data_IF_670578397938
#
_entry.id   IF_670578397938
#
_cell.length_a   1.000
_cell.length_b   1.000
_cell.length_c   1.000
_cell.angle_alpha   90.00
_cell.angle_beta   90.00
_cell.angle_gamma   90.00
#
_symmetry.space_group_name_H-M   'P 1'
#
loop_
_entity.id
_entity.type
_entity.pdbx_description
1 polymer ?
#
# COMPACT_ATOMS: atom_id res chain seq x y z
N UNK A 1 -22.83 -3.14 -68.05
CA UNK A 1 -21.11 -2.26 -67.16
C UNK A 1 -20.86 -1.80 -66.03
N UNK A 2 -20.87 -2.04 -65.18
CA UNK A 2 -20.63 -0.76 -64.18
C UNK A 2 -19.06 -0.41 -63.93
N UNK A 3 -18.28 0.08 -63.84
CA UNK A 3 -17.03 0.66 -63.20
C UNK A 3 -16.87 0.39 -61.54
N UNK A 4 -16.66 -0.56 -61.12
CA UNK A 4 -15.74 -0.86 -59.68
C UNK A 4 -14.52 -0.02 -59.55
N UNK A 5 -15.11 0.92 -58.87
CA UNK A 5 -13.99 1.96 -58.29
C UNK A 5 -13.30 1.27 -57.11
N UNK A 6 -12.25 0.88 -57.06
CA UNK A 6 -11.63 -0.09 -56.44
C UNK A 6 -10.86 1.03 -55.28
N UNK A 7 -11.56 1.68 -53.84
CA UNK A 7 -10.66 2.60 -53.21
C UNK A 7 -9.15 2.27 -52.89
N UNK A 8 -8.37 1.95 -52.55
CA UNK A 8 -7.38 1.92 -52.12
C UNK A 8 -7.26 2.41 -50.97
N UNK A 9 -7.52 1.86 -49.72
CA UNK A 9 -7.26 2.22 -49.05
C UNK A 9 -5.71 2.66 -48.34
N UNK A 10 -5.66 3.65 -48.31
CA UNK A 10 -4.03 4.24 -47.73
C UNK A 10 -4.14 3.99 -46.13
N UNK A 11 -3.04 3.15 -45.60
CA UNK A 11 -2.56 3.14 -44.44
C UNK A 11 -2.07 4.15 -43.91
N UNK A 12 -2.98 4.96 -43.27
CA UNK A 12 -2.55 6.21 -42.60
C UNK A 12 -0.93 5.74 -41.66
N UNK A 13 0.02 5.84 -41.67
CA UNK A 13 0.86 5.32 -40.49
C UNK A 13 0.90 6.81 -39.65
N UNK A 14 0.10 7.07 -38.76
CA UNK A 14 -0.05 8.05 -37.69
C UNK A 14 1.52 7.89 -37.11
N UNK A 15 2.20 8.82 -37.32
CA UNK A 15 3.36 8.78 -36.62
C UNK A 15 3.42 9.21 -35.14
N UNK A 16 3.91 8.43 -34.35
CA UNK A 16 3.43 8.66 -33.13
C UNK A 16 3.99 10.10 -32.38
N UNK A 17 3.45 10.76 -32.22
CA UNK A 17 3.21 12.04 -31.90
C UNK A 17 3.69 12.39 -30.62
N UNK A 18 5.31 13.02 -30.90
CA UNK A 18 5.66 13.23 -29.42
C UNK A 18 5.15 13.58 -28.45
N UNK A 19 4.86 13.25 -27.14
CA UNK A 19 4.53 13.74 -25.91
C UNK A 19 5.20 14.97 -25.25
N UNK A 20 4.68 15.58 -25.34
CA UNK A 20 5.05 17.37 -25.02
C UNK A 20 5.45 17.21 -23.09
N UNK A 21 6.91 17.06 -23.03
CA UNK A 21 7.43 17.18 -21.90
C UNK A 21 7.80 18.53 -21.19
N UNK A 22 6.99 19.64 -21.61
CA UNK A 22 7.43 21.08 -21.84
C UNK A 22 7.03 21.37 -20.33
N UNK A 23 8.14 22.10 -19.49
CA UNK A 23 7.74 22.51 -17.83
C UNK A 23 7.66 22.01 -16.90
N UNK A 24 8.37 20.09 -17.34
CA UNK A 24 8.81 19.37 -16.14
C UNK A 24 10.58 20.15 -16.03
N UNK A 25 10.32 19.93 -14.65
CA UNK A 25 11.95 20.07 -14.41
C UNK A 25 12.63 18.47 -14.39
N UNK A 26 13.91 18.79 -15.14
CA UNK A 26 14.91 17.94 -15.12
C UNK A 26 15.22 16.79 -14.08
N UNK A 27 15.22 17.55 -12.44
CA UNK A 27 14.97 16.12 -11.48
C UNK A 27 14.16 15.20 -11.40
N UNK A 28 12.98 15.52 -11.86
CA UNK A 28 11.31 15.38 -12.14
C UNK A 28 11.18 13.35 -13.12
N UNK A 29 12.51 14.29 -14.14
CA UNK A 29 12.14 13.05 -15.07
C UNK A 29 12.59 11.40 -14.40
N UNK A 30 13.23 11.31 -14.00
CA UNK A 30 13.32 9.62 -13.86
C UNK A 30 12.20 9.12 -12.73
N UNK A 31 11.28 10.14 -11.97
CA UNK A 31 10.09 9.36 -11.75
C UNK A 31 9.02 9.29 -12.41
N UNK A 32 8.60 9.97 -13.50
CA UNK A 32 7.56 10.14 -14.65
C UNK A 32 8.21 9.35 -15.98
N UNK A 33 6.96 8.20 -15.96
CA UNK A 33 6.95 7.61 -17.16
C UNK A 33 5.42 7.41 -17.93
N UNK A 34 5.87 6.70 -19.48
CA UNK A 34 4.65 6.11 -20.59
C UNK A 34 4.66 4.97 -20.51
N UNK A 35 3.36 4.21 -19.54
CA UNK A 35 3.47 2.57 -19.70
C UNK A 35 2.70 2.69 -20.55
N UNK A 36 3.04 1.22 -21.34
CA UNK A 36 2.32 0.88 -22.43
C UNK A 36 1.99 -0.53 -22.46
N UNK A 37 0.57 -0.27 -22.14
CA UNK A 37 0.22 -2.09 -21.62
C UNK A 37 0.24 -2.98 -22.96
N UNK A 38 0.45 -4.04 -22.75
CA UNK A 38 0.63 -4.97 -23.53
C UNK A 38 -0.90 -5.88 -24.20
N UNK A 39 -1.72 -5.80 -22.93
CA UNK A 39 -2.84 -6.32 -23.00
C UNK A 39 -4.63 -5.88 -23.25
N UNK A 40 -4.35 -4.23 -23.42
CA UNK A 40 -5.62 -3.55 -23.96
C UNK A 40 -4.88 -1.95 -24.12
N UNK A 41 -5.48 -1.37 -25.19
CA UNK A 41 -5.52 0.01 -25.53
C UNK A 41 -5.94 0.92 -25.23
N UNK A 42 -5.45 1.98 -24.72
CA UNK A 42 -5.97 3.65 -24.26
C UNK A 42 -5.41 4.51 -25.08
N UNK A 43 -5.67 4.88 -26.07
CA UNK A 43 -4.98 5.78 -26.80
C UNK A 43 -5.40 7.20 -26.28
N UNK A 44 -6.31 7.40 -25.73
CA UNK A 44 -6.37 8.98 -24.73
C UNK A 44 -5.76 8.83 -23.58
N UNK A 45 -4.76 7.85 -22.98
CA UNK A 45 -4.05 8.01 -22.06
C UNK A 45 -2.53 7.74 -22.56
N UNK A 46 -2.02 7.70 -23.76
CA UNK A 46 -0.46 7.31 -24.44
C UNK A 46 0.14 8.65 -23.89
N UNK A 47 -0.07 9.61 -23.89
CA UNK A 47 0.46 10.75 -23.42
C UNK A 47 0.29 11.27 -22.16
N UNK A 48 -0.52 10.34 -21.03
CA UNK A 48 0.17 10.41 -19.64
C UNK A 48 0.73 10.11 -18.87
N UNK A 49 2.06 11.11 -18.32
CA UNK A 49 2.70 10.48 -17.96
C UNK A 49 2.56 9.93 -16.37
N UNK A 50 2.64 9.01 -15.69
CA UNK A 50 2.55 8.06 -14.76
C UNK A 50 3.55 8.18 -13.73
N UNK A 51 3.39 8.18 -12.35
CA UNK A 51 3.90 8.19 -11.30
C UNK A 51 3.92 7.09 -10.42
N UNK A 52 5.57 6.15 -10.26
CA UNK A 52 5.24 4.63 -9.53
C UNK A 52 5.57 4.76 -8.02
N UNK A 53 4.62 4.10 -7.29
CA UNK A 53 4.69 4.15 -6.00
C UNK A 53 5.10 2.23 -5.15
N UNK A 54 5.00 2.31 -3.97
CA UNK A 54 5.23 0.99 -3.48
C UNK A 54 4.45 1.51 -1.86
N UNK A 55 3.64 1.05 -1.34
CA UNK A 55 3.01 1.32 -0.04
C UNK A 55 3.89 0.16 0.47
N UNK A 56 5.01 0.50 1.94
CA UNK A 56 5.77 -0.59 2.21
C UNK A 56 5.37 -0.62 3.84
N UNK A 57 4.74 -1.48 4.77
CA UNK A 57 3.97 -1.76 5.67
C UNK A 57 4.63 -3.07 6.19
N UNK A 58 3.89 -3.24 7.54
CA UNK A 58 4.04 -4.66 8.06
C UNK A 58 2.08 -4.75 8.89
N UNK A 59 1.91 -5.93 9.16
CA UNK A 59 0.36 -6.62 9.23
C UNK A 59 -0.10 -5.42 9.84
N UNK A 60 -1.52 -4.92 9.78
CA UNK A 60 -2.59 -4.65 10.78
C UNK A 60 -1.66 -2.47 11.28
N UNK A 61 -0.91 -2.31 9.93
CA UNK A 61 -0.57 -0.60 10.78
C UNK A 61 -1.73 0.26 9.60
N UNK A 62 -2.59 -0.02 9.23
CA UNK A 62 -3.27 0.84 8.62
C UNK A 62 -3.29 1.34 7.11
N UNK A 63 -2.61 0.51 6.48
CA UNK A 63 -1.83 0.09 4.61
C UNK A 63 -3.58 -0.19 4.27
N UNK A 64 -3.90 -0.83 4.68
CA UNK A 64 -5.94 -1.37 3.30
C UNK A 64 -6.81 -0.49 4.16
N UNK A 65 -6.22 0.52 5.07
CA UNK A 65 -7.54 2.13 5.28
C UNK A 65 -6.62 2.98 4.24
N UNK A 66 -5.48 3.16 4.30
CA UNK A 66 -4.42 3.98 3.76
C UNK A 66 -4.44 3.99 2.07
N UNK A 67 -4.75 2.62 1.44
CA UNK A 67 -4.57 2.40 0.10
C UNK A 67 -6.37 2.52 -0.20
N UNK A 68 -7.20 2.48 0.50
CA UNK A 68 -8.97 2.95 -0.17
C UNK A 68 -9.02 4.28 -0.14
N UNK A 69 -8.06 4.98 1.05
CA UNK A 69 -8.19 6.52 0.45
C UNK A 69 -7.00 7.05 -0.49
N UNK A 70 -6.25 6.22 -1.14
CA UNK A 70 -5.97 6.82 -2.25
C UNK A 70 -6.57 6.55 -3.35
N UNK A 71 -6.35 5.13 -3.34
CA UNK A 71 -7.75 4.58 -4.44
C UNK A 71 -9.63 5.68 -4.91
N UNK A 72 -10.02 6.26 -3.64
CA UNK A 72 -10.46 7.49 -3.74
C UNK A 72 -10.74 8.31 -4.66
N UNK A 73 -8.79 8.86 -4.97
CA UNK A 73 -8.45 9.47 -6.18
C UNK A 73 -8.74 9.31 -7.66
N UNK A 74 -9.00 9.87 -8.66
CA UNK A 74 -9.55 9.59 -9.69
C UNK A 74 -8.21 8.66 -10.27
N UNK A 75 -7.38 9.05 -10.39
CA UNK A 75 -6.25 9.55 -11.23
C UNK A 75 -5.08 8.59 -10.32
N UNK A 76 -5.35 7.51 -9.26
CA UNK A 76 -4.73 6.77 -8.31
C UNK A 76 -4.99 5.03 -8.48
N UNK A 77 -4.42 4.35 -8.85
CA UNK A 77 -4.47 2.93 -8.94
C UNK A 77 -3.59 2.38 -8.10
N UNK A 78 -4.09 1.57 -6.49
CA UNK A 78 -3.58 0.95 -5.92
C UNK A 78 -3.73 -0.34 -5.55
N UNK A 79 -3.16 -1.54 -6.68
CA UNK A 79 -3.45 -2.77 -6.56
C UNK A 79 -3.21 -3.93 -5.61
N UNK A 80 -3.64 -3.45 -4.47
CA UNK A 80 -3.40 -4.47 -3.02
C UNK A 80 -2.34 -4.97 -3.04
N UNK A 81 -2.19 -5.73 -2.30
CA UNK A 81 -1.05 -7.12 -1.95
C UNK A 81 -0.71 -7.98 -2.98
N UNK A 82 -0.10 -7.39 -3.92
CA UNK A 82 0.69 -7.93 -5.83
C UNK A 82 1.35 -9.11 -4.89
N UNK A 83 2.35 -9.10 -3.85
CA UNK A 83 3.52 -9.82 -2.97
C UNK A 83 2.83 -10.88 -2.74
N UNK A 84 1.51 -11.04 -2.24
CA UNK A 84 0.96 -11.70 -0.98
C UNK A 84 1.28 -13.33 -1.41
N UNK A 85 1.39 -14.02 -2.81
CA UNK A 85 1.72 -15.48 -3.37
C UNK A 85 2.72 -15.60 -3.79
N UNK A 86 3.40 -16.54 -3.00
CA UNK A 86 4.83 -17.17 -3.07
C UNK A 86 5.17 -16.99 -4.40
N UNK A 87 5.26 -17.46 -5.39
CA UNK A 87 5.55 -17.45 -6.73
C UNK A 87 6.06 -16.46 -7.57
N UNK A 88 5.04 -15.38 -6.77
CA UNK A 88 6.30 -13.56 -7.24
C UNK A 88 7.02 -13.04 -6.76
N UNK A 89 7.35 -14.36 -5.52
CA UNK A 89 8.73 -13.30 -4.32
C UNK A 89 9.96 -14.99 -4.51
N UNK A 90 10.02 -15.51 -5.65
CA UNK A 90 10.57 -16.94 -5.31
C UNK A 90 12.35 -16.64 -5.70
N UNK A 91 12.08 -15.68 -6.51
CA UNK A 91 13.60 -14.98 -6.40
C UNK A 91 13.38 -13.12 -7.07
N UNK A 92 14.50 -12.46 -7.71
CA UNK A 92 14.41 -11.44 -7.44
C UNK A 92 13.92 -10.86 -9.06
N UNK A 93 13.77 -12.02 -10.16
CA UNK A 93 13.63 -11.88 -11.34
C UNK A 93 11.79 -12.21 -11.47
N UNK A 94 11.59 -13.06 -10.28
CA UNK A 94 9.99 -13.36 -10.19
C UNK A 94 9.62 -12.03 -10.46
N UNK A 95 10.41 -11.29 -9.15
CA UNK A 95 9.90 -10.03 -8.36
C UNK A 95 9.86 -8.62 -9.29
N UNK A 96 10.84 -8.61 -10.50
CA UNK A 96 10.89 -7.92 -11.23
C UNK A 96 10.01 -7.55 -12.27
N UNK A 97 9.86 -9.30 -12.72
CA UNK A 97 8.64 -9.17 -14.09
C UNK A 97 7.37 -8.69 -13.01
N UNK A 98 7.37 -9.48 -11.82
CA UNK A 98 5.65 -8.64 -11.60
C UNK A 98 5.70 -7.13 -11.41
N UNK A 99 6.94 -6.84 -10.52
CA UNK A 99 6.66 -5.27 -10.89
C UNK A 99 6.67 -4.37 -12.26
N UNK A 100 7.24 -4.88 -13.32
CA UNK A 100 7.15 -4.92 -14.70
C UNK A 100 5.90 -4.87 -15.28
N UNK A 101 4.91 -5.54 -14.92
CA UNK A 101 3.75 -5.96 -15.23
C UNK A 101 2.54 -5.16 -14.66
N UNK A 102 2.57 -4.65 -13.23
CA UNK A 102 2.04 -3.58 -12.71
C UNK A 102 2.30 -2.14 -13.45
N UNK A 103 3.33 -1.82 -13.41
CA UNK A 103 3.84 -0.36 -13.69
C UNK A 103 3.86 -0.24 -15.11
N UNK A 104 3.56 -1.33 -15.77
CA UNK A 104 3.57 -1.22 -17.42
C UNK A 104 1.68 -1.08 -17.51
N UNK A 105 1.39 -1.17 -16.12
CA UNK A 105 -0.49 -1.45 -16.47
C UNK A 105 -1.23 -2.78 -16.33
N UNK A 106 -0.64 -3.06 -16.62
CA UNK A 106 -0.94 -4.56 -17.11
C UNK A 106 -1.46 -5.17 -16.19
N UNK A 107 -1.88 -4.92 -14.85
CA UNK A 107 -2.17 -5.59 -14.01
C UNK A 107 -3.46 -5.33 -13.96
N UNK A 108 -4.75 -6.18 -14.00
CA UNK A 108 -6.08 -6.40 -13.91
C UNK A 108 -6.81 -6.78 -12.60
N UNK A 109 -7.19 -5.35 -12.12
CA UNK A 109 -7.61 -5.66 -10.04
C UNK A 109 -8.72 -4.31 -10.44
N UNK A 110 -9.47 -4.38 -9.14
CA UNK A 110 -10.60 -3.72 -8.79
C UNK A 110 -10.20 -2.47 -8.85
N UNK A 111 -9.21 -1.87 -8.75
CA UNK A 111 -8.48 -0.74 -8.99
C UNK A 111 -8.15 0.18 -10.47
N UNK A 112 -8.67 -0.98 -11.07
CA UNK A 112 -9.02 0.18 -12.74
C UNK A 112 -9.04 0.94 -12.75
N UNK A 113 -9.24 2.31 -13.52
CA UNK A 113 -9.55 3.64 -13.36
C UNK A 113 -10.51 3.46 -14.96
N UNK A 114 -11.65 4.14 -15.29
CA UNK A 114 -11.62 4.83 -16.73
C UNK A 114 -10.99 5.99 -16.78
N UNK A 115 -10.47 6.39 -15.59
CA UNK A 115 -10.04 7.93 -15.98
C UNK A 115 -8.27 7.18 -16.25
N UNK A 116 -7.60 8.32 -16.94
CA UNK A 116 -5.88 8.12 -17.53
C UNK A 116 -5.09 8.17 -15.97
N UNK A 117 -4.12 6.76 -15.40
CA UNK A 117 -3.41 7.41 -14.25
C UNK A 117 -2.53 8.33 -13.98
N UNK A 118 -2.48 9.08 -13.09
CA UNK A 118 -1.43 10.04 -12.58
C UNK A 118 -0.16 9.38 -11.94
N UNK A 119 -0.77 8.49 -11.29
CA UNK A 119 -0.13 7.65 -10.11
C UNK A 119 -0.32 6.22 -10.03
N UNK A 120 0.49 4.95 -10.18
CA UNK A 120 -0.17 3.48 -10.35
C UNK A 120 1.12 2.97 -9.02
N UNK A 121 0.50 2.08 -8.08
CA UNK A 121 0.96 1.47 -7.16
C UNK A 121 0.45 -0.13 -6.72
N UNK A 122 0.79 -0.22 -5.16
CA UNK A 122 0.38 -1.58 -4.73
C UNK A 122 0.99 -1.51 -3.10
N UNK A 123 0.57 -2.52 -2.60
CA UNK A 123 0.59 -2.96 -0.83
C UNK A 123 1.59 -3.63 -0.82
N UNK A 124 2.94 -3.39 -0.01
CA UNK A 124 3.69 -4.33 -0.15
C UNK A 124 4.06 -4.74 1.35
N UNK A 125 3.97 -5.92 1.81
CA UNK A 125 4.21 -6.26 3.33
C UNK A 125 6.01 -6.60 3.39
N UNK A 126 6.57 -5.93 4.72
CA UNK A 126 8.24 -6.12 4.84
C UNK A 126 8.17 -7.83 5.15
N UNK A 127 7.22 -8.65 5.18
CA UNK A 127 7.56 -10.42 5.41
C UNK A 127 7.36 -10.95 4.03
N UNK A 128 6.80 -10.01 2.96
CA UNK A 128 6.29 -10.69 1.52
C UNK A 128 7.68 -10.70 0.82
N UNK A 129 8.67 -11.15 1.39
CA UNK A 129 9.88 -11.12 -0.12
C UNK A 129 10.91 -9.87 0.12
N UNK A 130 9.58 -8.60 0.45
CA UNK A 130 10.55 -7.27 0.49
C UNK A 130 11.65 -7.26 0.93
N UNK A 131 11.79 -7.94 2.36
CA UNK A 131 13.47 -7.45 2.92
C UNK A 131 14.62 -8.71 3.09
N UNK A 132 14.28 -9.90 2.03
CA UNK A 132 14.82 -11.14 1.48
C UNK A 132 15.19 -10.39 -0.02
N UNK A 133 14.89 -9.52 -0.58
CA UNK A 133 15.18 -9.31 -1.86
C UNK A 133 15.37 -7.76 -2.14
N UNK A 134 15.82 -7.12 -0.74
CA UNK A 134 15.68 -5.52 -0.41
C UNK A 134 16.67 -5.07 -1.32
N UNK A 135 18.33 -5.75 -1.76
CA UNK A 135 19.02 -5.06 -2.56
C UNK A 135 18.79 -4.71 -3.83
N UNK A 136 18.27 -5.65 -4.30
CA UNK A 136 17.72 -5.86 -6.34
C UNK A 136 16.57 -5.02 -6.20
N UNK A 137 15.82 -4.86 -5.13
CA UNK A 137 13.84 -4.21 -5.32
C UNK A 137 14.58 -2.70 -4.76
N UNK A 138 15.62 -2.11 -3.99
CA UNK A 138 15.80 -0.86 -4.32
C UNK A 138 16.96 -0.67 -5.24
N UNK A 139 16.96 -1.36 -6.25
CA UNK A 139 17.96 -1.19 -7.19
C UNK A 139 17.10 -0.31 -8.52
N UNK A 140 15.73 -1.57 -8.11
CA UNK A 140 14.60 -1.50 -9.23
C UNK A 140 13.97 -0.05 -9.33
N UNK A 141 14.10 0.60 -7.73
CA UNK A 141 13.17 1.34 -7.45
C UNK A 141 13.86 2.44 -7.87
N UNK A 142 15.47 2.36 -7.90
CA UNK A 142 16.27 4.19 -7.82
C UNK A 142 16.00 4.16 -9.31
N UNK A 143 16.40 2.63 -10.34
CA UNK A 143 16.28 2.65 -11.97
C UNK A 143 14.80 3.18 -12.28
N UNK A 144 14.27 2.58 -11.89
CA UNK A 144 12.65 2.76 -12.36
C UNK A 144 11.84 4.25 -11.41
N UNK A 145 12.68 4.54 -10.92
CA UNK A 145 12.10 6.42 -9.93
C UNK A 145 10.48 5.97 -9.13
N UNK A 146 10.85 4.76 -8.80
CA UNK A 146 9.56 3.84 -7.95
C UNK A 146 9.92 4.87 -6.28
N UNK A 147 8.39 5.89 -5.64
CA UNK A 147 8.28 6.18 -4.66
C UNK A 147 7.88 5.54 -3.73
N UNK A 148 8.54 5.41 -1.86
CA UNK A 148 8.65 4.02 -1.44
C UNK A 148 7.49 5.05 -0.16
N UNK A 149 6.73 4.46 -0.06
CA UNK A 149 6.06 5.08 1.04
C UNK A 149 5.45 4.37 1.94
N UNK A 150 6.96 4.31 3.22
CA UNK A 150 6.29 3.13 4.23
C UNK A 150 5.71 4.34 5.36
N UNK A 151 4.53 2.88 5.81
CA UNK A 151 3.24 3.36 6.45
C UNK A 151 3.46 2.17 7.92
N UNK A 152 3.89 2.89 9.06
CA UNK A 152 4.02 1.97 10.59
C UNK A 152 2.70 2.46 11.27
N UNK A 153 3.06 1.55 12.50
CA UNK A 153 1.36 2.08 13.59
C UNK A 153 2.81 2.02 14.79
N UNK A 154 2.50 3.21 15.49
CA UNK A 154 3.46 3.57 16.30
C UNK A 154 2.93 2.42 17.71
N UNK A 155 2.05 2.45 17.85
CA UNK A 155 1.38 1.73 19.08
C UNK A 155 1.47 0.30 18.60
N UNK A 156 2.72 -0.43 19.00
CA UNK A 156 2.57 -2.01 18.21
C UNK A 156 2.00 -3.17 19.43
N UNK A 157 1.61 -2.60 20.61
CA UNK A 157 0.60 -3.57 21.09
C UNK A 157 -0.81 -3.42 21.13
N UNK A 158 -1.48 -2.13 20.57
CA UNK A 158 -2.48 -2.38 19.67
C UNK A 158 -2.73 -2.87 17.63
N UNK A 159 -1.41 -2.68 17.81
CA UNK A 159 -1.19 -3.35 16.01
C UNK A 159 -1.35 -5.08 16.88
N UNK A 160 -0.64 -5.49 17.90
CA UNK A 160 -0.70 -7.04 18.53
C UNK A 160 -1.94 -7.47 18.27
N UNK A 161 -2.70 -6.03 19.40
CA UNK A 161 -4.41 -7.02 19.73
C UNK A 161 -4.89 -6.69 18.09
N UNK A 162 -4.63 -6.12 17.47
CA UNK A 162 -5.74 -6.03 16.30
C UNK A 162 -5.03 -7.72 14.98
N UNK A 163 -3.94 -7.89 15.27
CA UNK A 163 -3.33 -9.11 14.59
C UNK A 163 -4.19 -10.17 15.24
N UNK A 164 -4.14 -10.49 16.28
CA UNK A 164 -4.65 -11.31 17.08
C UNK A 164 -6.75 -11.63 16.89
N UNK A 165 -6.77 -10.55 16.88
CA UNK A 165 -8.11 -10.64 16.55
C UNK A 165 -8.69 -10.94 15.33
N UNK A 166 -7.69 -10.39 14.32
CA UNK A 166 -7.81 -10.78 12.96
C UNK A 166 -7.55 -12.31 12.84
N UNK A 167 -6.61 -12.91 13.38
CA UNK A 167 -6.64 -14.38 13.48
C UNK A 167 -7.31 -15.15 14.15
N UNK A 168 -7.94 -14.79 15.15
CA UNK A 168 -9.17 -15.10 15.88
C UNK A 168 -10.17 -15.46 14.63
N UNK A 169 -10.81 -14.06 14.36
CA UNK A 169 -12.10 -14.31 13.03
C UNK A 169 -11.74 -15.04 12.16
N UNK A 170 -10.48 -15.01 11.63
CA UNK A 170 -10.15 -15.79 10.50
C UNK A 170 -11.02 -17.60 10.94
N UNK A 171 -10.50 -18.34 11.49
CA UNK A 171 -11.35 -19.05 12.25
C UNK A 171 -12.50 -19.34 12.32
N UNK A 172 -12.90 -18.02 13.58
CA UNK A 172 -14.20 -18.04 14.05
C UNK A 172 -15.77 -17.73 12.97
N UNK A 173 -14.78 -16.62 12.34
CA UNK A 173 -15.33 -15.98 10.95
C UNK A 173 -16.89 -15.73 11.80
N UNK A 174 -16.86 -14.45 12.75
CA UNK A 174 -17.68 -13.99 13.50
C UNK A 174 -18.59 -12.88 12.44
N UNK A 175 -18.69 -12.79 11.83
CA UNK A 175 -19.42 -12.31 10.77
C UNK A 175 -20.16 -13.19 9.73
N UNK A 176 -21.18 -14.06 10.30
CA UNK A 176 -22.08 -14.70 9.42
C UNK A 176 -21.48 -15.95 8.56
N UNK A 177 -20.33 -16.14 9.67
CA UNK A 177 -19.96 -17.29 8.71
C UNK A 177 -18.77 -16.67 7.73
N UNK A 178 -17.86 -15.59 7.85
CA UNK A 178 -17.47 -14.99 7.05
C UNK A 178 -15.88 -14.53 7.86
N UNK A 179 -14.96 -14.46 7.40
CA UNK A 179 -13.55 -13.64 7.46
C UNK A 179 -13.59 -12.35 7.03
N UNK A 180 -13.89 -11.58 7.94
CA UNK A 180 -13.52 -9.78 7.65
C UNK A 180 -12.24 -9.29 8.04
N UNK A 181 -11.20 -8.84 7.20
CA UNK A 181 -9.77 -8.23 7.64
C UNK A 181 -10.64 -6.89 7.96
N UNK A 182 -11.04 -6.36 7.10
CA UNK A 182 -11.87 -4.67 7.17
C UNK A 182 -13.21 -4.89 7.21
N UNK A 183 -13.69 -4.24 7.56
CA UNK A 183 -15.56 -3.97 8.18
C UNK A 183 -16.21 -2.02 7.46
N UNK A 184 -17.02 -2.22 6.91
CA UNK A 184 -17.54 -0.92 6.49
C UNK A 184 -19.08 -0.19 7.36
N UNK A 185 -19.43 -1.07 8.50
CA UNK A 185 -20.31 -0.73 9.39
C UNK A 185 -19.86 -0.71 10.91
N UNK A 186 -20.74 0.02 11.66
CA UNK A 186 -19.86 0.06 12.79
C UNK A 186 -20.43 -0.82 13.34
N UNK A 187 -21.42 -1.25 13.41
CA UNK A 187 -22.06 -3.01 13.92
C UNK A 187 -21.29 -3.86 13.68
N UNK A 188 -20.67 -4.58 12.34
CA UNK A 188 -19.61 -5.11 12.41
C UNK A 188 -18.44 -5.10 12.73
N UNK A 189 -17.80 -3.68 13.26
CA UNK A 189 -17.00 -3.61 14.06
C UNK A 189 -16.68 -4.17 15.35
N UNK A 190 -17.98 -3.73 15.80
CA UNK A 190 -18.26 -3.72 17.24
C UNK A 190 -18.57 -5.01 17.56
N UNK A 191 -18.89 -5.99 16.89
CA UNK A 191 -19.13 -7.31 16.93
C UNK A 191 -17.48 -7.92 17.25
N UNK A 192 -16.84 -7.94 15.51
CA UNK A 192 -15.31 -8.19 15.98
C UNK A 192 -14.42 -7.50 17.18
N UNK A 193 -14.99 -6.59 17.87
CA UNK A 193 -14.36 -6.11 19.03
C UNK A 193 -14.70 -6.65 20.26
N UNK A 194 -15.17 -7.78 20.30
CA UNK A 194 -16.02 -8.45 21.27
C UNK A 194 -14.90 -9.07 21.79
N UNK A 195 -14.03 -10.06 20.70
CA UNK A 195 -12.83 -10.78 21.50
C UNK A 195 -11.72 -10.01 21.71
N UNK A 196 -11.22 -10.27 23.15
CA UNK A 196 -10.20 -9.80 23.66
C UNK A 196 -9.12 -11.15 23.94
N UNK A 197 -8.22 -10.90 22.84
CA UNK A 197 -6.95 -11.53 22.90
C UNK A 197 -6.18 -11.47 24.10
N UNK A 198 -5.87 -12.97 24.72
CA UNK A 198 -4.56 -13.17 25.77
C UNK A 198 -3.41 -13.02 24.92
N UNK A 199 -2.71 -11.77 25.40
CA UNK A 199 -1.54 -11.64 25.05
C UNK A 199 -0.33 -12.69 25.73
N UNK A 200 1.26 -13.43 24.82
CA UNK A 200 1.80 -14.06 25.64
C UNK A 200 2.63 -12.89 25.77
N UNK A 201 3.06 -12.77 26.84
CA UNK A 201 4.22 -11.83 27.76
C UNK A 201 5.62 -12.43 27.75
N UNK A 202 6.10 -13.43 28.11
CA UNK A 202 7.40 -14.08 27.83
C UNK A 202 8.42 -13.41 26.72
N UNK A 203 7.61 -13.35 25.59
CA UNK A 203 8.85 -12.98 24.08
C UNK A 203 8.30 -11.37 24.21
N UNK A 204 7.16 -10.91 24.69
CA UNK A 204 6.45 -9.60 24.46
C UNK A 204 7.31 -8.31 23.97
N UNK A 205 8.54 -8.05 24.61
CA UNK A 205 9.25 -6.93 24.71
C UNK A 205 10.20 -7.46 23.38
N UNK A 206 10.98 -8.58 23.53
CA UNK A 206 12.35 -9.18 22.44
C UNK A 206 11.29 -8.85 21.28
N UNK A 207 9.82 -9.32 20.68
CA UNK A 207 9.13 -9.36 19.56
C UNK A 207 9.25 -7.48 19.22
N UNK A 208 8.51 -6.99 20.03
CA UNK A 208 8.43 -5.49 19.99
C UNK A 208 9.72 -4.62 19.24
N UNK A 209 10.75 -5.50 19.98
CA UNK A 209 12.32 -4.81 19.37
C UNK A 209 12.56 -5.16 18.13
N UNK A 210 12.15 -6.43 17.88
CA UNK A 210 12.30 -6.82 16.46
C UNK A 210 11.53 -6.35 15.48
N UNK A 211 10.07 -5.80 15.88
CA UNK A 211 9.39 -5.40 14.76
C UNK A 211 10.01 -3.55 14.59
N UNK A 212 10.57 -3.06 15.39
CA UNK A 212 11.09 -1.54 15.90
C UNK A 212 12.11 -1.66 14.71
N UNK A 213 12.88 -2.74 15.30
CA UNK A 213 14.40 -3.13 13.90
C UNK A 213 14.22 -3.06 12.76
N UNK A 214 12.82 -4.23 12.11
CA UNK A 214 12.62 -4.29 11.19
C UNK A 214 12.32 -3.34 10.29
N UNK A 215 11.79 -2.70 11.15
CA UNK A 215 11.05 -1.31 10.27
C UNK A 215 12.17 -0.26 9.81
N UNK A 216 13.38 -0.13 11.01
CA UNK A 216 13.88 0.73 10.37
C UNK A 216 15.57 0.23 10.17
N UNK A 217 15.38 -1.33 9.58
CA UNK A 217 16.31 -2.02 8.97
C UNK A 217 15.41 -1.75 7.04
N UNK A 218 14.49 -1.58 7.51
CA UNK A 218 13.63 -1.39 5.88
C UNK A 218 13.80 -0.25 5.81
N UNK A 219 13.41 1.10 6.24
CA UNK A 219 13.75 2.13 6.19
C UNK A 219 15.35 2.20 5.22
N UNK A 220 16.15 2.46 6.52
CA UNK A 220 17.69 2.03 6.24
C UNK A 220 18.03 1.44 4.43
N UNK A 221 17.20 0.43 4.08
CA UNK A 221 17.62 -0.23 2.90
C UNK A 221 17.22 0.22 1.81
N UNK A 222 16.05 1.49 1.95
CA UNK A 222 15.73 2.44 0.68
C UNK A 222 15.79 3.41 0.81
N UNK A 223 16.72 4.10 1.18
CA UNK A 223 17.38 5.29 1.90
C UNK A 223 18.09 6.24 0.77
N UNK A 224 18.33 5.18 -0.42
CA UNK A 224 19.19 6.03 -1.71
C UNK A 224 17.45 5.98 -2.75
N UNK A 225 16.64 5.58 -2.36
CA UNK A 225 15.23 5.64 -3.10
C UNK A 225 14.69 6.77 -2.37
N UNK A 226 13.68 7.81 -3.77
CA UNK A 226 12.38 8.26 -2.99
C UNK A 226 11.56 8.20 -2.17
N UNK A 227 11.00 8.12 -1.06
CA UNK A 227 11.11 7.57 0.28
C UNK A 227 10.15 9.18 1.22
N UNK A 228 9.24 8.43 1.64
CA UNK A 228 8.63 9.33 2.78
C UNK A 228 8.15 7.91 3.92
N UNK A 229 8.06 8.48 5.28
CA UNK A 229 7.70 7.67 6.48
C UNK A 229 6.60 8.42 6.85
N UNK A 230 5.45 7.67 7.05
CA UNK A 230 4.27 7.90 7.73
C UNK A 230 4.20 6.92 9.01
N UNK A 231 3.38 7.00 9.70
CA UNK A 231 2.76 6.87 11.12
C UNK A 231 1.15 7.07 10.76
N UNK A 232 0.32 5.47 11.04
CA UNK A 232 -0.77 5.40 11.32
C UNK A 232 -1.85 6.29 12.14
N UNK A 233 -1.31 6.57 13.41
CA UNK A 233 -1.82 7.79 14.47
C UNK A 233 -1.83 8.98 13.58
N UNK A 234 -0.85 9.43 12.97
CA UNK A 234 -0.70 10.53 12.06
C UNK A 234 -1.46 10.56 11.58
N UNK A 235 -2.09 10.32 10.44
CA UNK A 235 -2.50 9.77 9.01
C UNK A 235 -4.52 10.07 10.02
N UNK A 236 -4.40 9.50 10.89
CA UNK A 236 -5.84 9.70 11.57
C UNK A 236 -6.13 11.18 12.03
N UNK A 237 -5.55 11.42 13.04
CA UNK A 237 -5.48 12.66 13.73
C UNK A 237 -4.71 14.18 12.80
N UNK A 238 -3.76 13.82 11.51
CA UNK A 238 -3.90 15.10 11.14
C UNK A 238 -4.44 15.00 9.76
N UNK A 239 -5.42 15.51 8.72
CA UNK A 239 -5.59 15.75 7.68
C UNK A 239 -4.49 16.18 7.02
N UNK A 240 -3.97 17.02 7.16
CA UNK A 240 -2.82 17.73 6.19
C UNK A 240 -1.73 16.59 5.93
N UNK A 241 -1.59 15.46 6.99
CA UNK A 241 -0.72 14.25 6.29
C UNK A 241 -1.34 13.41 4.73
N UNK A 242 -2.57 13.83 4.62
CA UNK A 242 -2.75 12.83 3.22
C UNK A 242 -2.39 13.91 1.68
N UNK A 243 -2.78 15.01 2.58
CA UNK A 243 -2.13 16.36 1.50
C UNK A 243 -0.43 16.23 1.46
N UNK A 244 0.55 15.98 1.79
CA UNK A 244 1.47 15.91 2.14
C UNK A 244 2.15 14.82 1.40
N UNK A 245 1.29 13.42 1.36
CA UNK A 245 1.29 12.24 0.41
C UNK A 245 1.23 12.26 -1.02
N UNK A 246 -0.04 13.12 -1.34
CA UNK A 246 -0.54 13.82 -2.57
C UNK A 246 0.52 14.65 -3.38
N UNK A 247 1.28 15.31 -2.80
CA UNK A 247 2.30 16.10 -2.87
C UNK A 247 3.30 15.57 -3.33
N UNK A 248 3.62 14.61 -2.45
CA UNK A 248 4.69 13.90 -2.46
C UNK A 248 4.58 12.57 -3.83
N UNK A 249 3.53 12.55 -4.02
CA UNK A 249 3.08 11.80 -5.42
C UNK A 249 3.00 12.86 -6.67
N UNK A 250 3.01 13.92 -6.35
CA UNK A 250 2.70 14.87 -7.59
C UNK A 250 1.65 15.16 -8.38
N UNK A 251 0.70 14.74 -7.02
CA UNK A 251 -1.15 14.52 -7.39
C UNK A 251 -1.72 15.90 -7.15
N UNK A 252 -2.75 16.27 -8.29
CA UNK A 252 -3.19 17.45 -7.88
C UNK A 252 -4.34 17.02 -6.02
N UNK A 253 -4.14 17.86 -5.71
CA UNK A 253 -4.79 17.73 -4.63
C UNK A 253 -6.30 17.64 -4.32
N UNK A 254 -7.05 16.51 -3.65
CA UNK A 254 -8.16 16.14 -3.70
C UNK A 254 -8.70 15.62 -2.15
N UNK A 255 -10.04 15.53 -1.75
CA UNK A 255 -10.19 15.09 -0.54
C UNK A 255 -10.14 13.57 -0.98
N UNK A 256 -9.50 13.28 -0.30
CA UNK A 256 -9.36 11.75 -0.03
C UNK A 256 -10.75 11.00 1.20
N UNK A 257 -11.15 9.84 1.04
CA UNK A 257 -12.38 9.35 1.58
C UNK A 257 -12.24 7.67 1.57
N UNK A 258 -13.00 6.99 2.40
CA UNK A 258 -12.60 5.52 2.87
C UNK A 258 -14.23 5.16 3.71
N UNK A 259 -14.84 4.18 3.32
CA UNK A 259 -15.87 3.44 3.47
C UNK A 259 -15.20 2.87 4.70
N UNK A 260 -13.36 2.06 4.96
CA UNK A 260 -13.08 1.40 6.58
C UNK A 260 -13.84 1.96 7.44
N UNK A 261 -14.13 1.26 8.20
CA UNK A 261 -14.33 1.50 9.85
C UNK A 261 -13.61 0.81 11.18
N UNK A 262 -12.79 1.41 11.93
CA UNK A 262 -11.66 1.29 12.88
C UNK A 262 -12.48 0.14 13.68
N UNK A 263 -12.02 -0.69 13.33
CA UNK A 263 -12.54 -1.64 14.79
C UNK A 263 -12.69 -1.73 16.13
N UNK A 264 -11.04 -1.70 16.41
CA UNK A 264 -10.53 -1.17 18.16
C UNK A 264 -10.74 0.20 18.27
N UNK A 265 -11.26 0.53 19.13
CA UNK A 265 -11.58 1.97 19.43
C UNK A 265 -11.49 1.71 21.26
N UNK A 266 -10.89 2.94 21.69
CA UNK A 266 -11.29 2.59 23.00
C UNK A 266 -9.83 2.38 23.97
N UNK A 267 -9.65 2.33 24.93
CA UNK A 267 -8.29 2.05 26.21
C UNK A 267 -8.27 0.55 25.93
N UNK A 268 -6.87 -0.29 25.98
CA UNK A 268 -6.50 -1.24 25.63
C UNK A 268 -6.93 -2.31 26.72
N UNK A 269 -6.99 -2.08 28.04
CA UNK A 269 -7.27 -2.45 29.10
C UNK A 269 -8.58 -3.36 29.18
N UNK A 270 -9.71 -2.52 28.12
CA UNK A 270 -10.79 -3.47 27.96
C UNK A 270 -10.72 -4.50 27.12
N UNK A 271 -9.68 -4.62 25.50
CA UNK A 271 -9.42 -5.41 24.99
C UNK A 271 -8.53 -6.18 24.81
N UNK A 272 -7.96 -6.66 25.84
CA UNK A 272 -6.66 -7.56 26.14
C UNK A 272 -7.37 -8.22 27.37
N UNK A 273 -7.20 -9.87 27.50
CA UNK A 273 -8.02 -10.84 28.34
C UNK A 273 -6.93 -10.29 29.90
N UNK A 274 -5.50 -10.28 29.70
CA UNK A 274 -4.36 -10.69 30.93
C UNK A 274 -4.08 -8.88 30.84
N UNK A 275 -4.47 -8.14 30.97
CA UNK A 275 -4.45 -6.70 30.85
C UNK A 275 -3.41 -6.53 32.16
N UNK A 276 -3.34 -7.04 33.08
CA UNK A 276 -2.52 -6.35 34.25
C UNK A 276 -0.91 -7.41 34.46
N UNK A 277 -1.23 -8.44 33.75
CA UNK A 277 0.04 -9.07 33.26
C UNK A 277 1.09 -8.11 32.56
N UNK A 278 -0.15 -7.91 31.01
CA UNK A 278 1.24 -6.75 30.13
C UNK A 278 1.37 -5.75 30.77
N UNK A 279 1.00 -5.29 31.59
CA UNK A 279 0.93 -3.82 31.90
C UNK A 279 2.28 -3.92 32.72
N UNK A 280 2.43 -5.15 33.31
CA UNK A 280 3.16 -5.42 34.64
C UNK A 280 4.48 -5.32 33.65
N UNK A 281 4.32 -6.52 32.27
CA UNK A 281 5.82 -7.29 31.50
C UNK A 281 5.78 -5.26 30.86
N UNK A 282 5.51 -4.78 30.94
CA UNK A 282 5.91 -2.99 29.67
C UNK A 282 6.56 -2.28 30.90
N UNK A 283 5.95 -1.81 31.94
CA UNK A 283 6.10 -0.77 33.00
C UNK A 283 7.81 -1.00 33.09
N UNK A 284 8.32 -0.04 32.88
CA UNK A 284 9.59 0.48 33.46
C UNK A 284 10.43 -0.04 31.99
N UNK A 285 10.21 -0.34 31.00
CA UNK A 285 10.54 -0.63 29.46
C UNK A 285 10.36 0.22 28.60
N UNK A 286 11.43 0.61 27.40
CA UNK A 286 10.69 1.39 26.43
C UNK A 286 9.39 1.77 25.43
N UNK A 287 8.83 0.10 25.40
CA UNK A 287 7.42 0.02 25.24
C UNK A 287 6.51 0.46 26.05
N UNK A 288 6.78 0.78 27.44
CA UNK A 288 5.10 1.08 28.42
C UNK A 288 4.75 2.56 27.68
N UNK A 289 5.11 3.19 26.80
CA UNK A 289 4.08 4.35 26.00
C UNK A 289 3.12 3.48 25.34
N UNK A 290 3.24 2.26 25.00
CA UNK A 290 2.00 1.78 24.37
C UNK A 290 0.55 0.96 25.29
N UNK A 291 1.28 1.50 26.34
CA UNK A 291 -0.09 1.16 27.67
C UNK A 291 -0.98 2.51 27.43
N UNK A 292 -0.65 3.58 26.82
CA UNK A 292 -1.39 4.94 26.14
C UNK A 292 -2.37 4.77 25.13
#
# INVERSE_FOLDING_TARGET
MSPHTTARLLSIIVAEQPCNASGIEESEMPYLHYPKPETFDREECTCNLVRYFAIMSQQRSGSGWFETLLNSHINVSSNGEIFGRRERRTNISAIVKTLDKVYNLDWFSSASKNECNAAVGFKWMLNQGLMAHREGIAEYFKEKGVSAIFLFRRNLLRRMVSMLANSHDSHAKLLNGTHKSHVHSAADAQVLATYKPKVNTTSLVSHFRKLEETAAKAVESFKSTRHIVLYYEDLVNNSTKLIEVQEFLRLPYRELTSRQVKIHSGPLSRQIQNWEEVQKTLKGTPFERFLL
#
